data_IF_079239780890
#
_entry.id   IF_079239780890
#
_cell.length_a   1.000
_cell.length_b   1.000
_cell.length_c   1.000
_cell.angle_alpha   90.00
_cell.angle_beta   90.00
_cell.angle_gamma   90.00
#
_symmetry.space_group_name_H-M   'P 1'
#
loop_
_entity.id
_entity.type
_entity.pdbx_description
1 polymer ?
#
# COMPACT_ATOMS: atom_id res chain seq x y z
N UNK A 1 -10.67 -8.42 1.57
CA UNK A 1 -10.93 -9.54 1.68
C UNK A 1 -11.68 -10.82 0.40
N UNK A 2 -11.77 -10.73 -0.86
CA UNK A 2 -12.84 -11.66 -1.33
C UNK A 2 -12.32 -13.05 -1.99
N UNK A 3 -12.73 -14.26 -1.77
CA UNK A 3 -13.14 -15.63 -2.24
C UNK A 3 -13.85 -16.04 -3.06
N UNK A 4 -13.10 -15.92 -4.30
CA UNK A 4 -14.09 -16.58 -5.65
C UNK A 4 -13.51 -17.69 -6.64
N UNK A 5 -14.19 -19.13 -6.78
CA UNK A 5 -14.27 -20.24 -7.00
C UNK A 5 -15.01 -20.14 -8.02
N UNK A 6 -14.74 -20.73 -9.48
CA UNK A 6 -15.08 -20.90 -11.02
C UNK A 6 -16.21 -19.29 -11.22
N UNK A 7 -15.82 -17.97 -10.69
CA UNK A 7 -16.86 -17.16 -10.60
C UNK A 7 -17.88 -17.15 -10.22
N UNK A 8 -17.75 -17.82 -8.79
CA UNK A 8 -18.61 -17.95 -7.26
C UNK A 8 -17.80 -17.00 -6.48
N UNK A 9 -18.64 -16.23 -5.83
CA UNK A 9 -18.20 -15.56 -4.31
C UNK A 9 -18.52 -16.62 -3.53
N UNK A 10 -17.18 -16.84 -2.71
CA UNK A 10 -16.99 -17.58 -1.79
C UNK A 10 -16.47 -17.10 -0.39
N UNK A 11 -16.48 -15.63 -0.16
CA UNK A 11 -16.09 -14.99 0.80
C UNK A 11 -16.70 -15.48 2.12
N UNK A 12 -16.51 -15.82 3.17
CA UNK A 12 -17.13 -15.55 4.69
C UNK A 12 -17.89 -14.56 5.02
N UNK A 13 -18.66 -14.59 5.40
CA UNK A 13 -19.42 -13.27 5.76
C UNK A 13 -19.29 -12.66 7.33
N UNK A 14 -18.94 -13.85 8.02
CA UNK A 14 -18.88 -13.77 9.29
C UNK A 14 -17.03 -13.19 10.02
N UNK A 15 -16.95 -12.57 10.67
CA UNK A 15 -15.66 -11.95 11.04
C UNK A 15 -14.27 -12.57 11.31
N UNK A 16 -15.09 -13.63 12.45
CA UNK A 16 -14.15 -14.32 12.92
C UNK A 16 -13.50 -15.53 11.70
N UNK A 17 -14.75 -16.01 10.83
CA UNK A 17 -14.13 -17.05 9.30
C UNK A 17 -13.28 -15.98 8.99
N UNK A 18 -13.46 -14.84 8.24
CA UNK A 18 -12.24 -14.24 7.73
C UNK A 18 -11.16 -13.72 8.77
N UNK A 19 -11.49 -13.49 9.57
CA UNK A 19 -9.94 -13.17 10.61
C UNK A 19 -8.99 -14.92 10.35
N UNK A 20 -9.79 -15.82 10.57
CA UNK A 20 -8.84 -17.10 10.60
C UNK A 20 -8.41 -17.60 9.17
N UNK A 21 -9.63 -17.45 7.95
CA UNK A 21 -9.12 -17.44 6.73
C UNK A 21 -7.99 -16.27 6.39
N UNK A 22 -7.86 -15.30 6.33
CA UNK A 22 -6.39 -14.17 6.20
C UNK A 22 -5.47 -14.86 7.14
N UNK A 23 -5.62 -15.49 8.51
CA UNK A 23 -4.23 -15.52 8.68
C UNK A 23 -3.63 -17.35 7.85
N UNK A 24 -4.76 -18.14 7.87
CA UNK A 24 -4.30 -19.01 6.67
C UNK A 24 -3.74 -18.82 5.60
N UNK A 25 -4.40 -17.46 4.89
CA UNK A 25 -3.23 -17.05 3.63
C UNK A 25 -2.46 -16.52 3.43
N UNK A 26 -1.88 -16.21 4.98
CA UNK A 26 -1.01 -15.14 5.13
C UNK A 26 0.28 -16.12 5.56
N UNK A 27 -0.26 -17.65 6.20
CA UNK A 27 0.73 -18.34 6.26
C UNK A 27 0.09 -19.71 5.20
N UNK A 28 0.43 -19.21 3.61
CA UNK A 28 0.04 -19.92 2.97
C UNK A 28 1.12 -21.35 2.89
N UNK A 29 0.24 -22.56 2.71
CA UNK A 29 1.23 -23.51 2.48
C UNK A 29 2.08 -24.43 3.92
N UNK A 30 1.83 -23.61 5.12
CA UNK A 30 2.74 -23.71 6.29
C UNK A 30 1.25 -24.09 7.07
N UNK A 31 1.79 -24.71 8.22
CA UNK A 31 0.64 -25.18 9.41
C UNK A 31 0.58 -23.69 10.62
N UNK A 32 -0.59 -23.47 10.49
CA UNK A 32 -0.83 -22.85 11.57
C UNK A 32 -1.18 -23.46 12.48
N UNK A 33 -1.17 -23.08 13.72
CA UNK A 33 -1.16 -23.87 15.11
C UNK A 33 -2.35 -23.85 15.93
N UNK A 34 -2.28 -24.92 16.51
CA UNK A 34 -4.28 -24.43 17.72
C UNK A 34 -4.10 -23.18 18.35
N UNK A 35 -2.66 -23.11 18.88
CA UNK A 35 -2.74 -21.83 19.51
C UNK A 35 -2.38 -20.85 18.91
N UNK A 36 -1.86 -20.60 17.64
CA UNK A 36 -1.68 -19.07 17.20
C UNK A 36 -3.21 -18.79 16.35
N UNK A 37 -4.85 -19.88 16.26
CA UNK A 37 -5.62 -19.25 16.37
C UNK A 37 -6.16 -19.09 17.57
N UNK A 38 -5.77 -19.27 18.47
CA UNK A 38 -6.55 -19.16 19.69
C UNK A 38 -5.64 -17.43 20.14
N UNK A 39 -5.15 -17.07 20.33
CA UNK A 39 -3.95 -15.75 20.11
C UNK A 39 -4.69 -15.24 18.59
N UNK A 40 -4.59 -15.24 17.69
CA UNK A 40 -5.44 -14.61 16.91
C UNK A 40 -6.48 -13.74 17.16
N UNK A 41 -7.29 -14.75 17.54
CA UNK A 41 -8.97 -15.01 17.73
C UNK A 41 -9.49 -14.09 18.84
N UNK A 42 -8.70 -14.13 19.80
CA UNK A 42 -9.10 -14.30 21.06
C UNK A 42 -7.95 -13.07 22.08
N UNK A 43 -6.69 -13.17 21.61
CA UNK A 43 -5.85 -12.51 22.16
C UNK A 43 -5.55 -12.90 23.15
N UNK A 44 -5.91 -11.93 24.22
CA UNK A 44 -5.27 -12.22 26.12
C UNK A 44 -6.62 -12.92 26.57
N UNK A 45 -7.80 -13.33 26.08
CA UNK A 45 -9.36 -13.33 26.50
C UNK A 45 -10.18 -14.34 25.97
N UNK A 46 -9.22 -15.64 25.82
CA UNK A 46 -9.91 -17.04 24.87
C UNK A 46 -10.94 -17.19 25.76
N UNK A 47 -11.78 -18.05 25.44
CA UNK A 47 -13.10 -18.73 26.10
C UNK A 47 -13.07 -20.14 26.26
N UNK A 48 -13.66 -20.72 27.57
CA UNK A 48 -12.70 -21.91 28.13
C UNK A 48 -12.81 -23.36 27.05
N UNK A 49 -13.66 -23.04 25.98
CA UNK A 49 -14.01 -23.74 24.41
C UNK A 49 -13.10 -23.05 23.12
N UNK A 50 -12.24 -22.10 23.57
CA UNK A 50 -11.66 -22.02 22.45
C UNK A 50 -11.03 -22.64 21.00
N UNK A 51 -10.56 -23.81 21.57
CA UNK A 51 -10.51 -25.09 20.60
C UNK A 51 -11.34 -25.31 20.13
N UNK A 52 -12.56 -26.07 20.93
CA UNK A 52 -13.24 -26.33 20.12
C UNK A 52 -14.30 -25.63 18.83
N UNK A 53 -14.67 -24.34 19.30
CA UNK A 53 -14.83 -22.95 18.15
C UNK A 53 -13.65 -23.14 17.02
N UNK A 54 -12.74 -23.36 17.19
CA UNK A 54 -11.82 -23.32 15.87
C UNK A 54 -11.81 -24.42 15.26
N UNK A 55 -12.12 -25.46 15.72
CA UNK A 55 -12.71 -26.87 14.75
C UNK A 55 -13.79 -26.29 14.21
N UNK A 56 -14.51 -25.83 14.70
CA UNK A 56 -16.18 -25.29 14.29
C UNK A 56 -15.90 -24.32 13.20
N UNK A 57 -14.97 -23.18 13.57
CA UNK A 57 -14.92 -22.67 12.16
C UNK A 57 -14.10 -23.34 11.32
N UNK A 58 -13.25 -24.08 11.63
CA UNK A 58 -12.49 -24.84 10.34
C UNK A 58 -13.39 -25.63 9.33
N UNK A 59 -14.42 -26.55 10.18
CA UNK A 59 -15.87 -26.97 9.86
C UNK A 59 -16.45 -26.32 8.66
N UNK A 60 -16.80 -24.96 9.17
CA UNK A 60 -17.52 -24.09 8.20
C UNK A 60 -16.70 -23.45 7.29
N UNK A 61 -15.16 -22.67 7.32
CA UNK A 61 -14.84 -22.58 6.27
C UNK A 61 -14.68 -23.60 5.26
N UNK A 62 -14.24 -24.66 5.70
CA UNK A 62 -14.63 -26.25 4.54
C UNK A 62 -15.59 -26.38 3.74
N UNK A 63 -16.65 -26.03 4.49
CA UNK A 63 -18.05 -25.81 3.73
C UNK A 63 -18.20 -24.58 3.11
N UNK A 64 -17.50 -23.69 3.08
CA UNK A 64 -17.49 -22.32 2.38
C UNK A 64 -16.76 -22.70 0.98
N UNK A 65 -15.52 -22.81 1.47
CA UNK A 65 -14.34 -22.78 0.16
C UNK A 65 -14.96 -24.00 -0.53
N UNK A 66 -15.84 -25.00 -0.28
CA UNK A 66 -16.30 -26.56 -1.18
C UNK A 66 -17.43 -26.14 -1.74
N UNK A 67 -18.26 -24.86 -1.94
CA UNK A 67 -19.52 -24.99 -2.58
C UNK A 67 -20.53 -26.34 -1.70
N UNK A 68 -20.43 -26.78 -0.93
CA UNK A 68 -21.47 -27.65 -0.72
C UNK A 68 -21.07 -29.04 -1.01
N UNK A 69 -20.51 -29.53 -1.84
CA UNK A 69 -19.81 -30.79 -2.13
C UNK A 69 -19.10 -31.70 -1.28
N UNK A 70 -19.72 -32.92 -0.55
CA UNK A 70 -18.82 -33.81 0.40
C UNK A 70 -17.30 -33.09 1.01
N UNK A 71 -17.21 -32.85 1.68
CA UNK A 71 -15.85 -31.98 2.98
C UNK A 71 -14.64 -33.01 2.88
N UNK A 72 -15.51 -33.61 2.14
CA UNK A 72 -14.09 -34.91 2.47
C UNK A 72 -13.12 -34.72 0.97
N UNK A 73 -13.95 -34.54 0.41
CA UNK A 73 -12.81 -34.32 -1.49
C UNK A 73 -11.99 -33.52 -1.55
N UNK A 74 -11.83 -32.32 -0.73
CA UNK A 74 -11.25 -31.10 -1.08
C UNK A 74 -10.31 -30.82 -0.15
N UNK A 75 -8.73 -31.34 -0.79
CA UNK A 75 -7.25 -31.14 -0.40
C UNK A 75 -7.02 -30.09 -0.03
N UNK A 76 -7.79 -28.71 0.46
CA UNK A 76 -7.19 -27.40 0.51
C UNK A 76 -7.03 -27.37 1.42
N UNK A 77 -8.04 -27.15 2.39
CA UNK A 77 -7.75 -26.87 4.40
C UNK A 77 -7.66 -28.56 4.63
N UNK A 78 -5.85 -28.66 4.70
CA UNK A 78 -5.78 -29.63 5.40
C UNK A 78 -5.35 -29.96 7.36
N UNK A 79 -5.73 -30.48 7.47
CA UNK A 79 -5.72 -30.85 9.19
C UNK A 79 -4.24 -31.31 8.79
N UNK A 80 -3.58 -30.87 9.81
CA UNK A 80 -1.87 -31.36 10.27
C UNK A 80 -2.20 -31.24 12.01
N UNK A 81 -0.87 -32.98 12.77
CA UNK A 81 -0.74 -32.85 13.87
C UNK A 81 -1.13 -31.95 15.21
N UNK A 82 -0.47 -30.58 14.91
CA UNK A 82 -0.77 -29.51 15.75
C UNK A 82 -1.58 -28.20 15.19
N UNK A 83 -2.02 -28.74 13.94
CA UNK A 83 -2.85 -27.37 13.47
C UNK A 83 -3.70 -27.58 12.06
N UNK A 84 -4.24 -26.71 11.37
CA UNK A 84 -4.36 -27.30 10.00
C UNK A 84 -3.25 -25.89 9.09
N UNK A 85 -3.30 -26.20 7.71
CA UNK A 85 -2.95 -25.70 6.68
C UNK A 85 -3.52 -25.77 5.37
N UNK A 86 -3.77 -23.93 4.86
CA UNK A 86 -4.32 -23.94 3.40
C UNK A 86 -3.48 -23.95 2.41
N UNK A 87 -3.62 -25.26 1.35
CA UNK A 87 -3.13 -25.11 0.06
C UNK A 87 -3.61 -24.16 -0.51
N UNK A 88 -2.46 -23.04 -1.65
CA UNK A 88 -2.50 -22.45 -1.89
C UNK A 88 -1.48 -22.78 -3.57
N UNK A 89 -1.89 -22.53 -4.69
CA UNK A 89 -1.37 -22.89 -5.73
C UNK A 89 -0.81 -21.36 -6.39
N UNK A 90 -0.20 -21.60 -7.08
CA UNK A 90 0.84 -20.30 -7.38
C UNK A 90 -0.30 -19.64 -8.87
N UNK A 91 -0.29 -18.46 -8.57
CA UNK A 91 -1.40 -17.66 -8.93
C UNK A 91 -2.87 -17.12 -8.24
N UNK A 92 -3.18 -18.41 -6.77
CA UNK A 92 -4.02 -17.86 -6.27
C UNK A 92 -4.57 -17.14 -5.79
N UNK A 93 -3.29 -16.36 -4.65
CA UNK A 93 -2.98 -15.34 -4.00
C UNK A 93 -2.61 -14.17 -4.76
N UNK A 94 -3.26 -13.17 -4.41
CA UNK A 94 -3.05 -11.96 -5.13
C UNK A 94 -1.91 -11.17 -4.45
N UNK A 95 -2.18 -11.45 -3.39
CA UNK A 95 -0.65 -11.39 -2.39
C UNK A 95 0.75 -11.41 -3.20
N UNK A 96 1.07 -13.01 -3.72
CA UNK A 96 1.98 -12.93 -4.51
C UNK A 96 2.01 -12.74 -5.97
N UNK A 97 1.58 -12.04 -6.33
CA UNK A 97 1.30 -11.29 -7.34
C UNK A 97 1.47 -10.23 -7.42
N UNK A 98 1.19 -9.94 -6.27
CA UNK A 98 1.33 -8.15 -5.68
C UNK A 98 3.14 -8.02 -5.32
N UNK A 99 3.56 -9.03 -4.72
CA UNK A 99 5.18 -9.22 -4.28
C UNK A 99 5.96 -9.00 -5.38
N UNK A 100 5.40 -10.28 -6.65
CA UNK A 100 6.31 -10.60 -7.73
C UNK A 100 6.86 -9.18 -8.76
N UNK A 101 5.48 -8.02 -8.43
CA UNK A 101 5.17 -6.82 -9.35
C UNK A 101 6.01 -6.20 -8.69
N UNK A 102 5.52 -6.20 -7.16
CA UNK A 102 6.88 -5.12 -6.41
C UNK A 102 8.37 -5.65 -7.03
N UNK A 103 8.88 -6.36 -6.65
CA UNK A 103 10.04 -6.96 -7.37
C UNK A 103 10.30 -6.48 -8.54
N UNK A 104 9.64 -7.32 -9.10
CA UNK A 104 10.01 -6.62 -10.68
C UNK A 104 10.30 -5.20 -11.20
N UNK A 105 9.07 -4.46 -10.60
CA UNK A 105 8.66 -3.23 -10.83
C UNK A 105 10.45 -2.10 -10.06
N UNK A 106 10.81 -2.68 -9.10
CA UNK A 106 11.61 -2.14 -8.64
C UNK A 106 13.35 -2.90 -8.88
N UNK A 107 13.43 -3.58 -9.16
CA UNK A 107 14.57 -4.49 -10.57
C UNK A 107 14.43 -3.42 -11.56
N UNK A 108 13.56 -2.94 -12.18
CA UNK A 108 13.56 -2.16 -13.18
C UNK A 108 14.01 -0.40 -13.29
N UNK A 109 13.68 0.03 -11.86
CA UNK A 109 14.44 1.04 -11.51
C UNK A 109 15.59 1.30 -11.07
N UNK A 110 16.34 0.12 -10.35
CA UNK A 110 17.22 -0.31 -10.12
C UNK A 110 18.22 -0.09 -11.58
N UNK A 111 18.00 -0.93 -12.61
CA UNK A 111 18.28 -1.10 -14.13
C UNK A 111 18.19 0.12 -14.69
N UNK A 112 17.42 1.53 -13.98
CA UNK A 112 17.35 2.87 -14.46
C UNK A 112 16.30 2.59 -16.46
N UNK A 113 15.57 1.88 -15.30
CA UNK A 113 14.14 2.00 -16.76
C UNK A 113 12.97 2.66 -15.73
N UNK A 114 12.99 4.14 -15.68
CA UNK A 114 12.02 4.48 -14.58
C UNK A 114 10.52 4.33 -14.86
N UNK A 115 10.22 4.49 -16.76
CA UNK A 115 9.38 4.47 -16.88
C UNK A 115 8.49 3.37 -17.09
N UNK A 116 9.14 1.84 -17.32
CA UNK A 116 8.73 0.60 -17.19
C UNK A 116 8.46 0.36 -15.73
N UNK A 117 9.29 0.83 -14.95
CA UNK A 117 9.55 0.30 -13.24
C UNK A 117 8.49 1.24 -13.04
N UNK A 118 8.01 2.37 -12.51
CA UNK A 118 6.96 3.42 -12.53
C UNK A 118 5.44 2.38 -12.93
N UNK A 119 5.72 2.31 -14.55
CA UNK A 119 4.23 1.45 -14.44
C UNK A 119 3.84 0.37 -13.89
N UNK A 120 5.02 -0.59 -13.67
CA UNK A 120 4.69 -1.54 -13.04
C UNK A 120 4.34 -1.80 -11.85
N UNK A 121 4.75 -0.71 -10.99
CA UNK A 121 4.45 -0.36 -9.74
C UNK A 121 3.32 0.14 -9.45
N UNK A 122 2.60 1.03 -10.18
CA UNK A 122 1.45 1.48 -10.54
C UNK A 122 0.47 0.21 -10.38
N UNK A 123 0.67 -1.14 -11.56
CA UNK A 123 -0.07 -1.65 -11.79
C UNK A 123 -0.35 -2.86 -9.91
N UNK A 124 0.60 -2.55 -9.27
CA UNK A 124 0.68 -3.42 -7.88
C UNK A 124 0.12 -2.61 -7.41
N UNK A 125 0.03 -1.30 -6.83
CA UNK A 125 -0.70 -0.85 -5.98
C UNK A 125 -1.85 -0.60 -6.39
N UNK A 126 -2.34 -0.97 -7.56
CA UNK A 126 -3.69 -0.89 -8.07
C UNK A 126 -4.74 -2.08 -7.71
N UNK A 127 -3.67 -2.89 -7.21
CA UNK A 127 -4.50 -4.51 -6.41
C UNK A 127 -4.85 -4.13 -4.88
N UNK A 128 -4.54 -2.88 -4.64
CA UNK A 128 -4.75 -2.68 -3.70
C UNK A 128 -6.33 -2.15 -3.33
N UNK A 129 -7.49 -2.82 -2.51
CA UNK A 129 -8.83 -2.04 -2.48
C UNK A 129 -9.01 -0.68 -1.51
N UNK A 130 -8.00 -0.49 -1.09
CA UNK A 130 -8.12 0.08 0.37
C UNK A 130 -6.50 0.80 0.56
N UNK A 131 -6.78 1.58 2.02
CA UNK A 131 -5.32 1.69 2.27
C UNK A 131 -4.05 0.87 3.16
N UNK A 132 -5.19 0.07 4.08
CA UNK A 132 -4.58 -0.96 4.72
C UNK A 132 -5.00 -2.30 3.97
N UNK A 133 -4.22 -3.29 4.35
CA UNK A 133 -4.24 -4.72 4.16
C UNK A 133 -5.98 -4.93 4.93
N UNK A 134 -6.01 -6.08 4.49
CA UNK A 134 -7.69 -6.67 5.08
C UNK A 134 -8.84 -5.67 5.81
N UNK A 135 -8.89 -4.39 5.01
CA UNK A 135 -9.56 -3.42 5.84
C UNK A 135 -11.25 -4.26 5.93
N UNK A 136 -11.63 -5.63 5.46
CA UNK A 136 -12.86 -5.58 5.97
C UNK A 136 -13.00 -6.88 7.15
N UNK A 137 -11.84 -7.26 7.46
CA UNK A 137 -11.66 -8.94 8.12
C UNK A 137 -10.48 -8.19 9.71
N UNK A 138 -11.27 -8.18 10.69
CA UNK A 138 -10.79 -7.71 11.84
C UNK A 138 -9.05 -8.78 11.94
N UNK A 139 -8.44 -7.87 12.43
CA UNK A 139 -6.98 -8.35 12.53
C UNK A 139 -6.51 -8.51 14.25
N UNK A 140 -5.96 -9.80 14.59
CA UNK A 140 -5.47 -10.27 15.81
C UNK A 140 -4.20 -9.41 15.73
N UNK A 141 -3.07 -9.79 16.87
CA UNK A 141 -1.93 -9.74 16.98
C UNK A 141 -1.10 -10.19 16.08
N UNK A 142 -0.88 -11.44 15.30
CA UNK A 142 -0.43 -11.95 14.40
C UNK A 142 -0.62 -11.71 12.84
N UNK A 143 -1.94 -11.39 12.51
CA UNK A 143 -2.51 -10.57 11.12
C UNK A 143 -1.55 -9.04 11.37
N UNK A 144 -1.75 -8.67 12.66
CA UNK A 144 -1.15 -7.13 12.29
C UNK A 144 -0.02 -7.11 12.05
N UNK A 145 1.20 -8.02 13.07
CA UNK A 145 2.40 -8.47 12.82
C UNK A 145 2.92 -8.87 11.54
N UNK A 146 1.96 -9.32 11.11
CA UNK A 146 2.44 -10.16 9.46
C UNK A 146 2.21 -9.16 8.19
N UNK A 147 0.95 -7.97 8.66
CA UNK A 147 0.61 -6.84 7.61
C UNK A 147 1.53 -5.68 7.82
N UNK A 148 2.53 -5.34 8.66
CA UNK A 148 2.83 -3.99 8.63
C UNK A 148 4.36 -4.20 7.94
N UNK A 149 4.83 -5.11 7.72
CA UNK A 149 6.19 -5.49 6.71
C UNK A 149 5.47 -5.12 5.07
N UNK A 150 4.61 -5.67 4.84
CA UNK A 150 3.80 -5.30 3.71
C UNK A 150 3.17 -4.04 3.52
N UNK A 151 2.84 -3.73 4.61
CA UNK A 151 2.11 -2.02 4.31
C UNK A 151 3.46 -1.49 3.80
N UNK A 152 4.56 -1.16 5.05
CA UNK A 152 5.50 -0.68 4.91
C UNK A 152 6.33 -0.56 3.79
N UNK A 153 6.79 -1.86 2.80
CA UNK A 153 7.36 -1.88 1.24
C UNK A 153 5.89 -1.95 0.67
N UNK A 154 4.71 -1.87 0.67
CA UNK A 154 4.25 -0.70 -0.28
C UNK A 154 4.16 0.77 -0.62
N UNK A 155 4.15 1.46 1.12
CA UNK A 155 4.93 2.96 1.18
C UNK A 155 5.98 3.10 0.33
N UNK A 156 7.13 2.53 0.62
CA UNK A 156 8.12 2.38 0.07
C UNK A 156 8.35 2.73 -1.34
N UNK A 157 7.57 1.29 -1.92
CA UNK A 157 7.39 1.48 -3.22
C UNK A 157 6.58 1.85 -3.77
N UNK A 158 6.04 2.67 -3.36
CA UNK A 158 5.22 4.01 -3.39
C UNK A 158 5.32 5.39 -3.88
N UNK A 159 6.84 5.74 -2.88
CA UNK A 159 7.82 6.50 -2.55
C UNK A 159 8.74 6.22 -3.55
N UNK A 160 9.06 4.99 -4.23
CA UNK A 160 10.06 5.20 -5.07
C UNK A 160 9.54 5.70 -6.63
N UNK A 161 8.44 4.52 -6.71
CA UNK A 161 7.60 4.98 -8.33
C UNK A 161 7.29 6.53 -7.73
N UNK A 162 6.54 7.21 -7.17
CA UNK A 162 6.68 8.74 -7.16
C UNK A 162 7.40 9.27 -7.48
N UNK A 163 8.82 8.77 -7.01
CA UNK A 163 10.31 9.52 -7.46
C UNK A 163 10.45 9.37 -9.23
N UNK A 164 10.24 8.31 -9.17
CA UNK A 164 10.71 7.76 -10.74
C UNK A 164 10.09 8.42 -11.69
N UNK A 165 8.51 9.01 -11.65
CA UNK A 165 7.69 9.94 -12.11
C UNK A 165 7.84 11.44 -12.28
N UNK A 166 8.25 11.34 -10.65
CA UNK A 166 8.84 13.15 -10.45
C UNK A 166 10.25 13.52 -11.70
N UNK A 167 11.15 12.74 -11.82
CA UNK A 167 12.22 12.65 -12.65
C UNK A 167 11.20 12.61 -13.83
N UNK A 168 10.17 11.65 -14.82
CA UNK A 168 10.01 11.87 -15.72
C UNK A 168 9.24 13.02 -16.06
N UNK A 169 9.01 14.22 -15.28
CA UNK A 169 8.56 15.45 -15.54
C UNK A 169 6.71 14.97 -15.30
N UNK A 170 6.71 13.81 -14.68
CA UNK A 170 4.82 14.17 -14.63
C UNK A 170 4.17 14.54 -12.75
N UNK A 171 4.99 15.61 -13.02
CA UNK A 171 4.96 16.63 -11.36
C UNK A 171 3.54 16.54 -11.64
N UNK A 172 2.75 17.56 -12.82
CA UNK A 172 1.28 17.76 -12.50
C UNK A 172 0.69 16.68 -11.99
N UNK A 173 0.46 15.53 -13.01
CA UNK A 173 -0.77 14.51 -12.75
C UNK A 173 -0.87 13.38 -11.23
N UNK A 174 0.84 13.79 -10.15
CA UNK A 174 1.15 13.59 -9.21
C UNK A 174 0.34 14.31 -7.98
N UNK A 175 0.00 15.92 -7.85
CA UNK A 175 0.00 16.48 -7.23
C UNK A 175 -1.32 16.09 -6.24
N UNK A 176 -2.77 15.35 -7.11
CA UNK A 176 -3.57 15.27 -6.06
C UNK A 176 -3.36 13.48 -5.50
N UNK A 177 -2.24 12.77 -6.07
CA UNK A 177 -2.27 11.40 -5.51
C UNK A 177 -1.29 12.22 -3.79
N UNK A 178 -0.49 12.45 -4.14
CA UNK A 178 0.66 13.26 -3.17
C UNK A 178 -0.07 13.84 -2.18
N UNK A 179 -1.55 14.66 -2.82
CA UNK A 179 -2.11 15.32 -1.53
C UNK A 179 -2.70 14.21 -0.43
N UNK A 180 -3.73 13.15 -1.29
CA UNK A 180 -4.24 12.23 -0.41
C UNK A 180 -3.07 11.77 0.39
N UNK A 181 -2.09 10.81 -0.07
CA UNK A 181 -1.06 10.37 1.08
C UNK A 181 -0.53 11.36 1.89
N UNK A 182 -0.11 12.88 1.81
CA UNK A 182 0.13 12.85 2.92
C UNK A 182 -0.99 13.92 4.05
N UNK A 183 -1.76 13.69 3.18
CA UNK A 183 -3.19 13.53 4.46
C UNK A 183 -3.35 12.33 5.31
N UNK A 184 -2.78 11.22 5.26
CA UNK A 184 -3.07 9.62 5.61
C UNK A 184 -1.73 9.81 6.94
N UNK A 185 -0.57 10.69 6.24
CA UNK A 185 0.50 10.58 7.08
C UNK A 185 1.07 11.83 7.09
N UNK A 186 0.36 12.69 7.96
CA UNK A 186 1.03 14.16 8.17
C UNK A 186 2.60 14.64 8.51
N UNK A 187 3.62 12.94 9.03
CA UNK A 187 4.79 13.10 9.17
C UNK A 187 5.88 12.81 8.89
N UNK A 188 5.07 11.55 7.14
CA UNK A 188 6.25 11.17 5.95
C UNK A 188 6.73 12.20 5.64
N UNK A 189 7.83 12.73 6.22
CA UNK A 189 9.07 13.46 5.20
C UNK A 189 9.01 13.60 3.42
N UNK A 190 9.39 12.44 3.19
CA UNK A 190 9.70 12.18 1.96
C UNK A 190 8.73 12.25 1.10
N UNK A 191 7.45 11.94 1.05
CA UNK A 191 6.02 12.22 0.58
C UNK A 191 5.43 13.66 0.81
N UNK A 192 6.05 14.47 1.58
CA UNK A 192 6.07 15.67 1.80
C UNK A 192 6.89 16.56 0.63
N UNK A 193 7.73 16.27 0.69
CA UNK A 193 8.87 16.64 -0.06
C UNK A 193 9.06 16.38 -1.72
N UNK A 194 8.03 15.45 -2.13
CA UNK A 194 7.86 15.14 -3.15
C UNK A 194 6.71 15.90 -3.69
N UNK A 195 5.48 16.13 -2.58
CA UNK A 195 4.14 17.28 -2.75
C UNK A 195 5.10 17.98 -3.16
N UNK A 196 5.82 19.14 -2.37
CA UNK A 196 6.31 19.98 -2.51
C UNK A 196 7.13 20.25 -3.98
N UNK A 197 7.77 19.40 -4.53
CA UNK A 197 8.50 19.58 -5.81
C UNK A 197 7.31 19.83 -6.71
N UNK A 198 6.54 18.46 -6.70
CA UNK A 198 5.50 18.42 -7.94
C UNK A 198 4.83 19.99 -7.81
N UNK A 199 4.06 20.65 -6.52
CA UNK A 199 3.64 21.50 -6.07
C UNK A 199 4.54 22.86 -6.90
N UNK A 200 5.77 22.70 -6.34
CA UNK A 200 6.63 24.15 -6.70
C UNK A 200 7.04 24.10 -8.59
N UNK A 201 6.80 22.68 -9.38
CA UNK A 201 7.24 22.53 -10.60
C UNK A 201 5.56 22.82 -11.47
N UNK A 202 4.37 22.61 -10.82
CA UNK A 202 3.31 23.30 -10.96
C UNK A 202 2.92 25.17 -10.81
N UNK A 203 3.95 25.80 -10.57
CA UNK A 203 4.17 27.00 -10.46
C UNK A 203 3.13 27.23 -9.09
N UNK A 204 2.79 26.61 -8.29
CA UNK A 204 2.36 26.53 -7.19
C UNK A 204 2.90 26.39 -5.75
N UNK A 205 4.07 27.83 -5.50
CA UNK A 205 5.34 27.65 -5.02
C UNK A 205 4.53 28.03 -3.83
N UNK A 206 3.51 28.90 -3.30
CA UNK A 206 3.19 29.08 -2.11
C UNK A 206 2.31 27.68 -1.38
N UNK A 207 1.74 27.11 -2.23
CA UNK A 207 1.39 25.67 -1.46
C UNK A 207 2.43 24.78 -1.07
N UNK A 208 3.19 24.48 -1.94
CA UNK A 208 4.15 23.61 -1.55
C UNK A 208 4.86 24.56 -0.07
N UNK A 209 5.61 25.17 0.18
CA UNK A 209 5.61 26.44 1.00
C UNK A 209 4.97 26.16 2.52
N UNK A 210 3.33 25.65 2.25
CA UNK A 210 2.47 25.52 3.37
C UNK A 210 2.18 24.27 3.71
N UNK A 211 2.66 23.32 2.43
CA UNK A 211 2.80 21.67 3.09
C UNK A 211 4.12 21.47 3.91
N UNK A 212 5.43 22.60 3.75
CA UNK A 212 6.23 22.48 4.64
C UNK A 212 5.56 22.34 6.14
N UNK A 213 4.80 23.80 6.21
CA UNK A 213 4.84 24.59 7.45
C UNK A 213 3.48 23.13 7.74
N UNK A 214 2.68 22.20 7.43
CA UNK A 214 1.69 21.63 8.06
C UNK A 214 3.18 20.41 8.66
N UNK A 215 3.65 19.71 7.76
CA UNK A 215 4.76 18.75 8.12
C UNK A 215 5.06 19.00 9.58
N UNK A 216 6.08 20.48 9.51
CA UNK A 216 6.58 21.05 10.78
C UNK A 216 5.53 20.92 11.66
N UNK A 217 4.64 21.29 11.77
CA UNK A 217 3.60 21.37 12.66
C UNK A 217 3.33 19.71 13.32
N UNK A 218 3.06 19.25 12.41
CA UNK A 218 2.35 17.39 12.91
C UNK A 218 3.73 16.82 13.56
N UNK A 219 4.97 17.07 12.83
CA UNK A 219 5.99 16.27 13.44
C UNK A 219 6.59 17.06 14.84
N UNK A 220 6.01 18.50 15.32
CA UNK A 220 6.35 18.83 16.57
C UNK A 220 5.60 18.32 17.50
N UNK A 221 4.20 18.06 17.23
CA UNK A 221 3.39 18.26 18.00
C UNK A 221 2.74 16.06 18.44
N UNK A 222 3.10 15.63 17.28
CA UNK A 222 3.00 14.23 17.69
C UNK A 222 3.91 13.48 18.12
N UNK A 223 5.63 14.29 17.38
CA UNK A 223 6.98 13.27 17.54
C UNK A 223 8.04 14.29 18.33
N UNK A 224 7.40 15.50 18.81
CA UNK A 224 8.57 16.87 19.64
C UNK A 224 9.80 17.08 18.41
N UNK A 225 9.74 16.55 17.27
CA UNK A 225 10.73 16.88 16.50
C UNK A 225 10.47 18.16 15.50
N UNK A 226 11.40 18.30 14.33
CA UNK A 226 11.69 19.02 13.43
C UNK A 226 12.01 18.33 12.14
N UNK A 227 11.90 18.73 11.00
CA UNK A 227 11.21 18.27 9.35
C UNK A 227 13.59 18.07 9.58
N UNK A 228 13.68 16.90 8.78
CA UNK A 228 15.21 16.81 8.44
C UNK A 228 16.11 17.64 7.49
N UNK A 229 17.33 17.46 7.49
CA UNK A 229 18.02 18.88 6.59
C UNK A 229 17.57 18.34 5.10
N UNK A 230 17.14 17.62 4.76
CA UNK A 230 17.06 17.66 3.37
C UNK A 230 15.66 18.36 2.47
N UNK A 231 14.55 18.40 3.44
CA UNK A 231 13.13 18.66 3.52
C UNK A 231 13.65 19.94 3.70
N UNK A 232 14.31 20.80 5.17
CA UNK A 232 14.65 22.08 5.03
C UNK A 232 15.61 22.55 3.55
N UNK A 233 16.46 21.97 2.83
CA UNK A 233 17.20 22.12 1.73
C UNK A 233 16.22 22.58 1.10
N UNK A 234 15.64 21.31 0.55
CA UNK A 234 14.09 21.62 -0.72
C UNK A 234 13.92 23.13 -0.11
N UNK A 235 13.49 23.10 0.97
CA UNK A 235 12.51 24.49 1.20
C UNK A 235 13.62 25.65 0.93
N UNK A 236 14.80 25.97 1.10
CA UNK A 236 15.73 27.07 0.83
C UNK A 236 15.55 26.50 -0.62
N UNK A 237 15.40 25.70 -1.42
CA UNK A 237 15.61 25.48 -3.17
C UNK A 237 14.76 26.39 -3.28
N UNK A 238 13.13 25.96 -2.90
CA UNK A 238 12.23 26.48 -3.38
C UNK A 238 11.68 27.84 -3.31
N UNK A 239 12.41 28.67 -2.27
CA UNK A 239 12.38 30.17 -1.75
C UNK A 239 13.12 31.08 -2.69
N UNK A 240 14.35 30.25 -3.36
CA UNK A 240 15.41 30.49 -3.99
C UNK A 240 15.20 30.33 -5.32
N UNK A 241 13.96 29.91 -5.95
CA UNK A 241 14.11 29.55 -7.24
C UNK A 241 15.10 28.46 -7.79
N UNK A 242 15.74 27.80 -7.12
CA UNK A 242 17.45 26.87 -7.58
C UNK A 242 16.86 26.34 -8.93
N UNK A 243 17.91 26.19 -9.57
CA UNK A 243 18.07 25.63 -10.98
C UNK A 243 17.89 23.91 -11.31
N UNK A 244 18.12 23.36 -9.86
CA UNK A 244 17.70 22.11 -9.44
C UNK A 244 16.76 21.28 -9.39
N UNK A 245 15.45 22.55 -9.19
CA UNK A 245 13.87 22.09 -8.98
C UNK A 245 13.22 21.92 -10.20
N UNK A 246 13.56 22.59 -11.36
CA UNK A 246 13.53 22.70 -12.73
C UNK A 246 13.00 20.91 -13.09
N UNK A 247 12.37 20.65 -14.06
CA UNK A 247 12.00 20.14 -14.47
C UNK A 247 12.79 19.44 -15.48
N UNK A 248 12.92 18.19 -15.53
CA UNK A 248 14.15 17.75 -16.74
C UNK A 248 13.18 18.04 -18.32
N UNK A 249 14.12 18.41 -18.99
CA UNK A 249 13.71 19.03 -20.38
C UNK A 249 12.99 17.81 -21.27
N UNK A 250 11.84 17.32 -21.14
CA UNK A 250 11.22 16.58 -22.17
C UNK A 250 10.33 17.87 -22.65
N UNK A 251 10.48 17.77 -24.26
CA UNK A 251 10.12 18.53 -24.97
C UNK A 251 8.68 19.68 -24.54
N UNK A 252 8.46 20.29 -23.98
CA UNK A 252 7.33 20.91 -23.27
C UNK A 252 7.50 22.32 -23.78
N UNK A 253 7.60 23.43 -24.47
CA UNK A 253 7.70 24.67 -25.20
C UNK A 253 7.05 25.27 -23.79
N UNK A 254 8.39 26.31 -23.19
CA UNK A 254 7.95 26.97 -21.82
C UNK A 254 6.55 27.76 -22.51
N UNK A 255 5.25 27.87 -22.08
CA UNK A 255 4.43 29.10 -21.89
C UNK A 255 5.37 30.24 -21.54
N UNK A 256 6.04 30.91 -22.26
CA UNK A 256 6.45 32.09 -22.17
C UNK A 256 5.11 33.13 -22.29
N UNK A 257 4.69 33.92 -20.95
CA UNK A 257 3.73 34.89 -20.77
C UNK A 257 3.97 35.96 -21.85
N UNK A 258 5.49 36.02 -22.92
CA UNK A 258 5.51 37.14 -23.69
C UNK A 258 4.61 36.86 -25.03
N UNK A 259 4.35 35.49 -25.14
CA UNK A 259 3.91 34.86 -26.37
C UNK A 259 1.59 35.59 -26.43
N UNK A 260 1.55 36.86 -26.11
CA UNK A 260 0.41 37.36 -25.92
C UNK A 260 0.13 38.88 -27.04
N UNK A 261 0.04 38.60 -28.32
CA UNK A 261 0.56 39.38 -29.44
C UNK A 261 -0.76 40.51 -29.07
N UNK A 262 0.44 41.86 -28.73
CA UNK A 262 -0.58 43.22 -28.07
C UNK A 262 -1.42 43.09 -29.29
N UNK A 263 -2.88 43.21 -29.27
CA UNK A 263 -3.74 44.14 -30.03
C UNK A 263 -3.27 45.33 -29.97
N UNK A 264 -2.55 46.04 -30.60
CA UNK A 264 -2.89 47.33 -31.38
C UNK A 264 -4.08 47.98 -32.00
N UNK A 265 -5.05 48.54 -31.03
CA UNK A 265 -5.82 49.17 -31.40
C UNK A 265 -5.44 50.50 -32.85
N UNK A 266 -6.31 50.19 -34.00
CA UNK A 266 -6.16 51.26 -34.75
C UNK A 266 -7.22 51.81 -34.92
#
# INVERSE_FOLDING_TARGET
MSVTENGDDRTPSAPKHRQMLALLLMNANQVVSMAQFVEELWEYSPPPRAVAAVHTYVMQLRRILHGGATAVACGRLVTREQGYLLRVEDGELDLHLYESRLRAGRALLDAGEPDAGARLLRTADAMWSGTTGLVDAPTGPLLRAALAPIERERTEATVRRIHAELALGRHQELVSELCALVHQDLTHEELTAQLMLALYRSGRQADALAAFHRLRHALREDLATTPGPDVHRLTTDILTGHPRLEPPTTGHLPLTLDAVPTLVAA
#
